data_IF_968040041625
#
_entry.id   IF_968040041625
#
_cell.length_a   1.000
_cell.length_b   1.000
_cell.length_c   1.000
_cell.angle_alpha   90.00
_cell.angle_beta   90.00
_cell.angle_gamma   90.00
#
_symmetry.space_group_name_H-M   'P 1'
#
loop_
_entity.id
_entity.type
_entity.pdbx_description
1 polymer ?
#
# COMPACT_ATOMS: atom_id res chain seq x y z
N UNK A 1 9.80 10.22 -14.63
CA UNK A 1 7.93 10.35 -13.98
C UNK A 1 7.45 9.20 -13.57
N UNK A 2 7.84 8.70 -12.12
CA UNK A 2 6.92 7.13 -12.06
C UNK A 2 5.78 6.89 -11.81
N UNK A 3 4.88 6.00 -12.19
CA UNK A 3 3.98 5.95 -11.63
C UNK A 3 3.61 4.96 -10.38
N UNK A 4 2.06 5.57 -9.78
CA UNK A 4 1.97 5.24 -8.06
C UNK A 4 0.47 4.78 -8.19
N UNK A 5 0.58 3.61 -6.94
CA UNK A 5 -1.05 3.46 -6.58
C UNK A 5 -0.57 3.59 -5.09
N UNK A 6 -1.63 3.50 -4.52
CA UNK A 6 -1.59 4.30 -2.90
C UNK A 6 -2.38 3.09 -2.52
N UNK A 7 -1.88 2.08 -1.34
CA UNK A 7 -2.86 1.01 -0.90
C UNK A 7 -2.88 1.91 0.85
N UNK A 8 -3.68 1.59 1.21
CA UNK A 8 -4.44 2.26 2.76
C UNK A 8 -4.99 0.79 3.21
N UNK A 9 -5.11 0.84 4.51
CA UNK A 9 -5.38 -0.14 5.15
C UNK A 9 -6.16 0.31 6.57
N UNK A 10 -7.36 0.33 7.25
CA UNK A 10 -7.61 0.73 8.67
C UNK A 10 -8.35 -0.34 9.30
N UNK A 11 -8.07 -0.95 10.56
CA UNK A 11 -8.47 -1.34 11.15
C UNK A 11 -9.20 -0.71 12.77
N UNK A 12 -10.44 -1.12 12.91
CA UNK A 12 -11.25 -0.53 13.39
C UNK A 12 -10.41 -1.06 15.23
N UNK A 13 -9.91 -1.52 15.58
CA UNK A 13 -9.59 -1.86 16.98
C UNK A 13 -8.34 -1.54 17.24
N UNK A 14 -7.60 -0.52 16.40
CA UNK A 14 -6.45 0.25 16.72
C UNK A 14 -7.10 1.91 16.73
N UNK A 15 -6.84 1.93 18.08
CA UNK A 15 -7.48 3.48 18.25
C UNK A 15 -6.22 4.52 17.79
N UNK A 16 -4.76 4.50 17.68
CA UNK A 16 -3.70 4.96 17.18
C UNK A 16 -3.81 5.07 15.86
N UNK A 17 -4.67 4.21 14.53
CA UNK A 17 -3.73 4.11 13.70
C UNK A 17 -4.33 5.25 12.72
N UNK A 18 -3.47 5.90 12.19
CA UNK A 18 -3.95 6.89 10.83
C UNK A 18 -5.15 6.92 10.76
N UNK A 19 -5.83 7.79 9.99
CA UNK A 19 -7.20 6.97 9.39
C UNK A 19 -6.97 6.62 7.57
N UNK A 20 -7.70 6.70 6.90
CA UNK A 20 -7.31 5.82 5.58
C UNK A 20 -7.40 7.38 4.81
N UNK A 21 -8.27 8.14 5.30
CA UNK A 21 -8.34 10.07 4.49
C UNK A 21 -6.08 10.25 5.12
N UNK A 22 -6.31 10.28 6.41
CA UNK A 22 -4.87 10.47 6.28
C UNK A 22 -3.96 10.05 6.13
N UNK A 23 -3.91 8.51 5.78
CA UNK A 23 -2.76 7.93 5.12
C UNK A 23 -2.86 8.54 3.70
N UNK A 24 -4.18 8.73 2.94
CA UNK A 24 -3.91 9.00 1.32
C UNK A 24 -2.79 10.46 1.48
N UNK A 25 -3.50 11.23 1.72
CA UNK A 25 -3.06 12.78 2.15
C UNK A 25 -1.72 12.29 2.34
N UNK A 26 -1.00 11.64 3.34
CA UNK A 26 0.15 12.00 3.27
C UNK A 26 1.05 10.98 1.97
N UNK A 27 0.35 10.25 1.75
CA UNK A 27 0.73 9.02 0.46
C UNK A 27 0.81 10.36 -0.87
N UNK A 28 -0.29 11.05 -0.96
CA UNK A 28 -0.01 12.19 -2.09
C UNK A 28 0.67 12.84 -1.84
N UNK A 29 0.96 14.25 -0.78
CA UNK A 29 1.92 14.92 -0.68
C UNK A 29 3.39 14.30 -0.59
N UNK A 30 3.51 12.65 -0.42
CA UNK A 30 4.81 12.24 -0.90
C UNK A 30 5.57 12.42 -2.11
N UNK A 31 4.28 11.69 -3.16
CA UNK A 31 4.24 11.57 -4.30
C UNK A 31 4.29 13.22 -4.96
N UNK A 32 3.40 13.70 -4.49
CA UNK A 32 3.89 15.09 -5.21
C UNK A 32 5.13 16.02 -5.51
N UNK A 33 5.86 15.18 -3.66
CA UNK A 33 7.38 16.03 -3.47
C UNK A 33 8.18 15.32 -4.01
N UNK A 34 8.31 14.27 -4.23
CA UNK A 34 9.28 13.07 -5.03
C UNK A 34 8.72 12.86 -6.68
N UNK A 35 8.05 14.05 -7.20
CA UNK A 35 7.29 13.90 -8.96
C UNK A 35 7.20 12.29 -9.39
N UNK A 36 6.81 11.86 -8.04
CA UNK A 36 5.21 10.71 -9.04
C UNK A 36 4.00 10.81 -9.07
N UNK A 37 3.43 10.24 -10.27
CA UNK A 37 1.95 10.39 -10.61
C UNK A 37 1.14 9.27 -9.50
N UNK A 38 0.10 9.72 -9.18
CA UNK A 38 -0.64 8.48 -8.58
C UNK A 38 -1.76 8.27 -9.48
N UNK A 39 -1.33 7.28 -9.66
CA UNK A 39 -3.18 6.85 -10.91
C UNK A 39 -4.23 5.70 -10.48
N UNK A 40 -4.13 5.60 -9.14
CA UNK A 40 -5.04 4.75 -8.83
C UNK A 40 -5.02 4.78 -7.04
N UNK A 41 -5.88 4.41 -6.31
CA UNK A 41 -5.93 3.90 -5.12
C UNK A 41 -7.06 2.85 -4.54
N UNK A 42 -6.08 1.41 -3.90
CA UNK A 42 -6.63 0.34 -3.37
C UNK A 42 -7.01 0.57 -1.60
N UNK A 43 -8.16 0.46 -1.88
CA UNK A 43 -8.28 0.83 0.32
C UNK A 43 -8.76 -0.84 0.93
N UNK A 44 -8.88 -1.05 1.93
CA UNK A 44 -9.01 -2.03 2.99
C UNK A 44 -9.85 -1.39 3.99
N UNK A 45 -10.85 -1.63 4.44
CA UNK A 45 -11.52 -1.42 5.48
C UNK A 45 -11.81 -2.47 6.74
N UNK A 46 -11.42 -2.63 7.57
CA UNK A 46 -11.57 -3.24 8.58
C UNK A 46 -13.43 -3.56 8.82
N UNK A 47 -14.04 -4.68 8.62
CA UNK A 47 -15.39 -4.94 8.76
C UNK A 47 -15.61 -5.16 9.50
N UNK A 48 -15.28 -6.62 10.34
CA UNK A 48 -14.91 -6.97 11.59
C UNK A 48 -14.15 -7.53 11.94
N UNK A 49 -13.97 -7.75 12.81
CA UNK A 49 -12.41 -8.13 13.81
C UNK A 49 -12.16 -9.06 13.33
N UNK A 50 -13.04 -10.51 12.68
CA UNK A 50 -12.48 -11.44 12.80
C UNK A 50 -11.85 -11.62 11.22
N UNK A 51 -12.30 -10.80 9.93
CA UNK A 51 -11.81 -11.26 9.16
C UNK A 51 -9.95 -10.65 8.12
N UNK A 52 -9.62 -11.54 7.88
CA UNK A 52 -8.22 -10.71 7.54
C UNK A 52 -8.19 -10.98 6.20
N UNK A 53 -9.71 -11.20 5.44
CA UNK A 53 -9.45 -10.57 3.70
C UNK A 53 -9.30 -9.27 3.94
N UNK A 54 -8.36 -9.09 2.66
CA UNK A 54 -7.74 -7.88 1.64
C UNK A 54 -8.36 -7.69 0.28
N UNK A 55 -9.38 -7.64 -0.24
CA UNK A 55 -9.92 -7.54 -1.53
C UNK A 55 -9.15 -6.94 -2.06
N UNK A 56 -9.44 -5.22 -1.72
CA UNK A 56 -8.31 -4.34 -2.64
C UNK A 56 -6.94 -4.89 -2.20
N UNK A 57 -6.20 -5.23 -1.65
CA UNK A 57 -4.69 -5.77 -1.67
C UNK A 57 -4.45 -7.04 -2.65
N UNK A 58 -5.49 -7.60 -2.64
CA UNK A 58 -5.71 -9.24 -3.31
C UNK A 58 -5.44 -8.09 -5.09
N UNK A 59 -6.62 -7.25 -5.18
CA UNK A 59 -6.74 -6.94 -6.74
C UNK A 59 -5.60 -6.18 -6.69
N UNK A 60 -5.16 -5.32 -6.37
CA UNK A 60 -3.71 -4.74 -6.43
C UNK A 60 -2.66 -5.31 -6.60
N UNK A 61 -2.07 -6.58 -6.32
CA UNK A 61 -1.22 -7.80 -6.35
C UNK A 61 -1.66 -8.11 -7.98
N UNK A 62 -3.05 -8.31 -8.13
CA UNK A 62 -2.69 -8.63 -9.73
C UNK A 62 -3.05 -8.10 -10.85
N UNK A 63 -3.80 -6.83 -10.20
CA UNK A 63 -3.32 -5.59 -11.34
C UNK A 63 -2.05 -5.26 -11.33
N UNK A 64 -0.81 -5.85 -10.47
CA UNK A 64 0.45 -5.02 -10.98
C UNK A 64 0.95 -5.96 -11.91
N UNK A 65 0.49 -6.96 -11.77
CA UNK A 65 0.96 -7.93 -13.46
C UNK A 65 0.72 -7.14 -14.73
N UNK A 66 -0.02 -6.13 -14.98
CA UNK A 66 -0.96 -4.86 -15.97
C UNK A 66 0.37 -4.21 -16.65
N UNK A 67 1.69 -3.98 -15.40
CA UNK A 67 2.44 -3.04 -15.78
C UNK A 67 2.68 -1.72 -16.04
N UNK A 68 1.16 -1.69 -14.94
CA UNK A 68 0.54 0.29 -15.59
C UNK A 68 1.11 0.77 -14.51
N UNK A 69 1.57 0.53 -12.85
CA UNK A 69 2.14 1.17 -12.00
C UNK A 69 3.76 0.52 -11.99
N UNK A 70 4.96 1.35 -11.15
CA UNK A 70 5.99 1.11 -10.69
C UNK A 70 6.42 0.59 -9.68
N UNK A 71 5.37 1.80 -8.59
CA UNK A 71 5.31 1.75 -7.35
C UNK A 71 4.05 1.92 -6.33
N UNK A 72 3.92 1.45 -5.25
CA UNK A 72 2.75 0.98 -4.15
C UNK A 72 3.70 2.16 -2.86
N UNK A 73 2.92 3.13 -2.96
CA UNK A 73 2.95 3.59 -1.88
C UNK A 73 2.01 3.34 -0.59
N UNK A 74 2.29 3.65 0.45
CA UNK A 74 1.72 2.92 1.63
C UNK A 74 1.97 3.60 2.77
N UNK A 75 1.23 4.46 3.64
CA UNK A 75 1.74 5.03 5.11
C UNK A 75 2.37 4.31 6.03
N UNK A 76 2.57 3.14 6.50
CA UNK A 76 3.85 2.33 7.06
C UNK A 76 4.02 1.06 6.10
N UNK A 77 4.90 0.13 7.13
CA UNK A 77 5.22 -1.44 6.33
C UNK A 77 3.85 -2.15 6.74
N UNK A 78 3.53 -1.89 7.84
CA UNK A 78 2.49 -2.34 8.81
C UNK A 78 0.76 -2.62 8.24
N UNK A 79 0.81 -1.29 6.99
CA UNK A 79 -0.22 -0.92 6.19
C UNK A 79 -0.21 -1.69 5.29
N UNK A 80 0.94 -2.75 4.65
CA UNK A 80 1.11 -3.34 3.75
C UNK A 80 1.12 -4.79 4.11
N UNK A 81 1.51 -5.06 5.18
CA UNK A 81 2.18 -6.65 5.66
C UNK A 81 1.19 -6.39 7.47
N UNK A 82 0.99 -7.98 7.43
CA UNK A 82 0.66 -8.14 9.01
C UNK A 82 1.62 -9.21 9.45
N UNK A 83 2.77 -9.63 8.61
CA UNK A 83 4.05 -10.10 9.56
C UNK A 83 5.11 -9.88 8.60
N UNK A 84 6.13 -10.35 8.95
CA UNK A 84 7.53 -10.16 7.98
C UNK A 84 7.22 -11.22 6.90
N UNK A 85 6.60 -12.33 7.30
CA UNK A 85 6.85 -13.01 6.35
C UNK A 85 5.61 -12.96 5.08
N UNK A 86 4.03 -12.47 5.26
CA UNK A 86 3.53 -11.86 4.31
C UNK A 86 4.18 -10.62 3.97
N UNK A 87 4.95 -9.49 4.33
CA UNK A 87 5.98 -8.54 3.68
C UNK A 87 6.45 -9.11 2.58
N UNK A 88 7.32 -9.93 2.72
CA UNK A 88 7.88 -10.74 2.45
C UNK A 88 7.69 -11.47 0.49
N UNK A 89 6.56 -12.54 1.01
CA UNK A 89 6.03 -12.73 -0.32
C UNK A 89 5.92 -11.94 -0.92
N UNK A 90 5.06 -10.75 -0.11
CA UNK A 90 4.32 -10.12 -1.20
C UNK A 90 5.04 -9.07 -2.33
N UNK A 91 5.63 -9.15 -1.80
CA UNK A 91 6.82 -8.14 -2.08
C UNK A 91 7.57 -8.76 -3.37
N UNK A 92 7.28 -9.88 -3.12
CA UNK A 92 8.75 -10.59 -4.07
C UNK A 92 7.63 -10.56 -5.17
N UNK A 93 6.17 -10.98 -5.23
CA UNK A 93 5.10 -10.91 -5.94
C UNK A 93 5.28 -9.65 -7.05
N UNK A 94 5.24 -8.31 -6.46
CA UNK A 94 5.57 -6.71 -6.58
C UNK A 94 6.51 -6.71 -7.42
N UNK A 95 7.98 -7.60 -6.68
CA UNK A 95 8.93 -7.44 -7.64
C UNK A 95 9.25 -8.19 -8.98
N UNK A 96 8.58 -9.29 -9.10
CA UNK A 96 8.54 -10.30 -10.55
C UNK A 96 7.66 -9.49 -11.34
N UNK A 97 6.89 -8.58 -11.24
CA UNK A 97 5.98 -7.64 -11.64
C UNK A 97 6.45 -6.48 -11.89
N UNK A 98 7.46 -6.32 -11.49
CA UNK A 98 8.12 -4.51 -11.84
C UNK A 98 7.89 -3.67 -11.20
N UNK A 99 7.16 -3.65 -9.83
CA UNK A 99 7.02 -3.06 -8.84
C UNK A 99 7.67 -2.85 -7.74
N UNK A 100 7.54 -1.83 -6.84
CA UNK A 100 8.58 -1.41 -5.95
C UNK A 100 7.54 -0.86 -4.84
N UNK A 101 7.66 -1.49 -3.58
CA UNK A 101 6.93 -0.89 -2.25
C UNK A 101 7.74 0.11 -1.61
N UNK A 102 7.03 1.61 -1.09
CA UNK A 102 7.49 2.59 -0.50
C UNK A 102 6.98 2.59 0.83
N UNK A 103 7.53 2.48 1.55
CA UNK A 103 6.58 3.02 2.87
C UNK A 103 6.93 4.39 3.17
N UNK A 104 6.13 5.36 3.29
CA UNK A 104 6.61 6.82 3.35
C UNK A 104 7.03 7.67 4.63
N UNK A 105 6.87 6.55 5.48
CA UNK A 105 7.06 6.59 7.29
C UNK A 105 8.51 6.19 7.66
N UNK A 106 8.76 5.20 6.74
CA UNK A 106 9.83 4.29 7.09
C UNK A 106 10.89 4.23 5.99
N UNK A 107 11.97 4.14 6.53
CA UNK A 107 13.33 3.90 5.09
C UNK A 107 13.87 2.61 5.06
N UNK A 108 13.18 1.84 4.27
CA UNK A 108 13.90 0.41 4.03
C UNK A 108 14.62 0.41 2.86
N UNK A 109 15.52 -0.09 2.64
CA UNK A 109 15.90 0.40 1.34
C UNK A 109 15.99 -1.12 0.08
#
# INVERSE_FOLDING_TARGET
MKTAVIYARYSSDKQSEQSIEGQLYDCYNYAKANNITVIGEYIDRAMTGRNDDRPDFQRMIRDSAKHTFELVLVWKLDRFARSTEDAAYNRGKLKRNGVRLLSIKEDFG
#
